data_IF_973515295031
#
_entry.id   IF_973515295031
#
_cell.length_a   1.000
_cell.length_b   1.000
_cell.length_c   1.000
_cell.angle_alpha   90.00
_cell.angle_beta   90.00
_cell.angle_gamma   90.00
#
_symmetry.space_group_name_H-M   'P 1'
#
loop_
_entity.id
_entity.type
_entity.pdbx_description
1 polymer ?
#
# COMPACT_ATOMS: atom_id res chain seq x y z
N UNK A 1 -6.62 -16.61 -8.60
CA UNK A 1 -6.66 -16.09 -7.27
C UNK A 1 -5.53 -15.97 -6.50
N UNK A 2 -4.55 -15.02 -5.21
CA UNK A 2 -3.68 -15.26 -4.60
C UNK A 2 -3.71 -15.11 -3.20
N UNK A 3 -3.01 -15.95 -2.46
CA UNK A 3 -3.07 -15.85 -1.13
C UNK A 3 -2.25 -15.16 -0.34
N UNK A 4 -2.34 -14.34 0.38
CA UNK A 4 -1.57 -13.49 1.31
C UNK A 4 -2.01 -13.38 2.41
N UNK A 5 -1.24 -13.85 3.91
CA UNK A 5 -1.35 -13.96 5.10
C UNK A 5 -2.89 -14.97 5.31
N UNK A 6 -2.88 -16.21 4.79
CA UNK A 6 -4.09 -17.04 4.58
C UNK A 6 -5.22 -15.68 4.63
N UNK A 7 -5.80 -15.16 3.59
CA UNK A 7 -6.72 -14.18 3.28
C UNK A 7 -6.29 -14.50 1.24
N UNK A 8 -7.68 -14.97 1.07
CA UNK A 8 -7.54 -15.24 -0.27
C UNK A 8 -8.11 -13.60 -0.50
N UNK A 9 -7.44 -13.56 -2.47
CA UNK A 9 -7.71 -12.62 -3.11
C UNK A 9 -8.00 -12.67 -4.10
N UNK A 10 -9.30 -12.16 -4.72
CA UNK A 10 -9.80 -12.72 -5.96
C UNK A 10 -8.78 -11.82 -6.93
N UNK A 11 -9.06 -12.37 -8.22
CA UNK A 11 -8.28 -11.26 -9.47
C UNK A 11 -9.50 -9.76 -9.36
N UNK A 12 -10.88 -9.91 -9.41
CA UNK A 12 -11.86 -8.94 -9.11
C UNK A 12 -10.87 -7.51 -7.83
N UNK A 13 -10.85 -8.14 -6.62
CA UNK A 13 -10.18 -7.62 -5.71
C UNK A 13 -8.91 -7.10 -6.25
N UNK A 14 -7.96 -7.56 -6.61
CA UNK A 14 -6.35 -7.28 -7.18
C UNK A 14 -6.93 -6.21 -8.38
N UNK A 15 -7.81 -5.98 -9.29
CA UNK A 15 -8.22 -5.39 -10.02
C UNK A 15 -8.42 -4.14 -9.65
N UNK A 16 -9.58 -4.07 -8.25
CA UNK A 16 -9.58 -2.91 -7.60
C UNK A 16 -8.39 -2.25 -6.74
N UNK A 17 -7.93 -3.12 -6.49
CA UNK A 17 -6.43 -2.67 -5.85
C UNK A 17 -5.50 -2.18 -6.64
N UNK A 18 -5.64 -2.58 -8.05
CA UNK A 18 -4.29 -1.47 -8.65
C UNK A 18 -5.30 -0.48 -9.16
N UNK A 19 -6.43 -0.60 -9.55
CA UNK A 19 -7.18 0.96 -9.67
C UNK A 19 -6.86 1.58 -8.13
N UNK A 20 -6.89 1.67 -7.24
CA UNK A 20 -6.71 2.52 -6.35
C UNK A 20 -5.60 3.01 -6.13
N UNK A 21 -4.17 2.00 -6.48
CA UNK A 21 -2.83 2.76 -6.70
C UNK A 21 -2.59 3.66 -7.58
N UNK A 22 -3.18 3.29 -8.72
CA UNK A 22 -3.28 4.28 -9.98
C UNK A 22 -4.14 5.54 -9.47
N UNK A 23 -5.14 5.62 -9.14
CA UNK A 23 -5.71 6.80 -9.02
C UNK A 23 -5.31 7.77 -7.44
N UNK A 24 -4.29 7.22 -6.85
CA UNK A 24 -3.67 7.60 -5.86
C UNK A 24 -1.84 7.47 -5.84
N UNK A 25 -1.25 7.22 -7.12
CA UNK A 25 0.23 7.39 -7.59
C UNK A 25 0.82 8.45 -6.16
N UNK A 26 0.36 9.57 -6.73
CA UNK A 26 1.23 10.62 -5.51
C UNK A 26 1.24 10.89 -4.07
N UNK A 27 0.41 10.08 -3.45
CA UNK A 27 -0.22 9.90 -1.90
C UNK A 27 0.66 8.65 -0.93
N UNK A 28 1.07 9.10 0.24
CA UNK A 28 2.41 7.74 0.57
C UNK A 28 1.94 6.36 0.74
N UNK A 29 2.49 5.80 0.58
CA UNK A 29 2.24 4.11 0.60
C UNK A 29 1.48 3.75 1.95
N UNK A 30 1.34 4.79 2.83
CA UNK A 30 0.33 4.57 4.25
C UNK A 30 -1.02 4.54 3.66
N UNK A 31 -1.36 6.01 3.06
CA UNK A 31 -2.88 6.89 2.52
C UNK A 31 -3.32 5.51 1.70
N UNK A 32 -2.19 4.96 0.78
CA UNK A 32 -3.00 3.84 -0.41
C UNK A 32 -3.47 2.69 0.42
N UNK A 33 -2.44 2.23 1.46
CA UNK A 33 -2.85 1.41 2.34
C UNK A 33 -4.13 1.05 3.08
N UNK A 34 -4.44 1.90 3.48
CA UNK A 34 -5.78 2.90 4.14
C UNK A 34 -6.57 2.67 3.64
N UNK A 35 -6.58 3.55 2.22
CA UNK A 35 -7.43 3.83 1.60
C UNK A 35 -8.23 1.84 0.94
N UNK A 36 -7.38 1.54 0.07
CA UNK A 36 -7.46 -0.24 0.23
C UNK A 36 -8.28 -0.93 0.84
N UNK A 37 -7.29 -1.05 2.17
CA UNK A 37 -8.52 -1.41 3.66
C UNK A 37 -9.95 -1.32 3.41
N UNK A 38 -10.08 0.36 3.76
CA UNK A 38 -11.50 0.59 3.72
C UNK A 38 -12.23 -0.05 2.34
N UNK A 39 -11.58 -0.12 1.03
CA UNK A 39 -12.44 -0.33 -0.51
C UNK A 39 -13.03 -1.71 -0.41
N UNK A 40 -11.91 -2.81 0.15
CA UNK A 40 -12.16 -4.20 0.24
C UNK A 40 -12.18 -4.67 1.89
N UNK A 41 -12.94 -3.54 2.40
CA UNK A 41 -13.57 -3.93 3.91
C UNK A 41 -12.78 -4.55 4.87
N UNK A 42 -11.59 -4.25 4.73
CA UNK A 42 -10.31 -5.45 5.17
C UNK A 42 -10.59 -4.96 6.44
N UNK A 43 -10.91 -5.47 7.66
CA UNK A 43 -10.98 -4.80 9.02
C UNK A 43 -10.74 -6.05 9.93
N UNK A 44 -10.72 -5.81 11.09
CA UNK A 44 -10.74 -6.89 12.20
C UNK A 44 -12.14 -7.25 13.11
N UNK A 45 -11.96 -8.17 13.45
CA UNK A 45 -13.34 -8.12 14.47
C UNK A 45 -13.97 -7.36 15.16
N UNK A 46 -13.35 -6.34 15.59
CA UNK A 46 -13.38 -5.45 16.80
C UNK A 46 -13.93 -3.95 15.87
N UNK A 47 -14.07 -4.08 14.30
CA UNK A 47 -14.20 -3.07 13.42
C UNK A 47 -13.16 -2.03 13.42
N UNK A 48 -11.91 -2.15 14.08
CA UNK A 48 -10.13 -1.50 13.14
C UNK A 48 -9.55 -2.09 12.02
N UNK A 49 -9.18 -1.32 11.21
CA UNK A 49 -8.61 -1.32 10.03
C UNK A 49 -7.50 -2.43 10.29
N UNK A 50 -6.89 -3.10 9.58
CA UNK A 50 -6.19 -3.99 9.33
C UNK A 50 -5.30 -3.54 8.77
N UNK A 51 -4.79 -2.17 8.66
CA UNK A 51 -3.94 -1.24 8.05
C UNK A 51 -2.22 -1.75 7.97
N UNK A 52 -1.97 -1.80 9.18
CA UNK A 52 -0.61 -2.89 8.73
C UNK A 52 -0.18 -4.23 8.38
N UNK A 53 -1.21 -4.95 7.99
CA UNK A 53 -1.31 -6.38 7.93
C UNK A 53 -1.88 -6.39 5.98
N UNK A 54 -2.41 -4.88 5.99
CA UNK A 54 -2.60 -4.69 4.47
C UNK A 54 -1.38 -4.32 4.42
N UNK A 55 -0.78 -3.29 4.43
CA UNK A 55 0.27 -2.99 4.31
C UNK A 55 1.58 -4.01 3.71
N UNK A 56 1.86 -5.01 4.29
CA UNK A 56 2.60 -6.00 4.38
C UNK A 56 2.39 -7.14 3.65
N UNK A 57 1.16 -6.97 3.28
CA UNK A 57 0.20 -8.15 2.22
C UNK A 57 0.81 -6.95 0.67
N UNK A 58 -0.14 -5.70 0.65
CA UNK A 58 0.33 -4.84 -0.71
C UNK A 58 2.07 -4.87 -1.03
N UNK A 59 3.07 -4.75 0.10
CA UNK A 59 4.32 -4.80 0.09
C UNK A 59 4.92 -6.17 -0.77
N UNK A 60 4.01 -7.48 -0.17
CA UNK A 60 4.41 -8.92 -0.71
C UNK A 60 3.64 -8.82 -2.10
N UNK A 61 2.90 -8.40 -2.36
CA UNK A 61 2.60 -8.90 -3.81
C UNK A 61 3.26 -7.49 -4.86
N UNK A 62 3.74 -6.51 -4.38
CA UNK A 62 4.50 -5.61 -5.54
C UNK A 62 5.46 -6.53 -5.44
N UNK A 63 6.48 -7.28 -4.40
CA UNK A 63 7.63 -7.82 -4.43
C UNK A 63 7.73 -9.12 -5.26
N UNK A 64 6.30 -9.92 -5.61
CA UNK A 64 5.86 -11.06 -6.71
C UNK A 64 5.50 -10.46 -7.47
N UNK A 65 5.53 -8.92 -8.03
CA UNK A 65 5.13 -8.26 -9.55
C UNK A 65 3.56 -8.38 -9.58
N UNK A 66 2.94 -8.49 -8.88
CA UNK A 66 1.25 -8.69 -8.73
C UNK A 66 0.63 -6.96 -8.97
N UNK A 67 0.95 -6.15 -8.20
CA UNK A 67 0.58 -5.46 -8.40
C UNK A 67 1.56 -3.99 -8.18
N UNK A 68 1.82 -2.63 -8.81
CA UNK A 68 2.84 -1.79 -8.89
C UNK A 68 2.43 -0.75 -7.51
N UNK A 69 3.25 -0.96 -6.45
CA UNK A 69 3.02 0.27 -5.49
C UNK A 69 4.39 1.18 -5.75
N UNK A 70 3.33 2.91 -5.56
CA UNK A 70 4.48 4.03 -5.76
C UNK A 70 5.78 3.75 -4.92
N UNK A 71 7.01 4.67 -5.57
CA UNK A 71 8.21 4.65 -4.97
C UNK A 71 7.95 4.76 -3.01
N UNK A 72 8.63 4.47 -3.05
CA UNK A 72 8.53 4.96 -1.53
C UNK A 72 9.53 6.26 -1.58
N UNK A 73 8.45 7.02 -1.07
CA UNK A 73 8.98 8.84 -0.64
C UNK A 73 10.22 8.52 0.49
N UNK A 74 11.63 8.42 0.45
CA UNK A 74 12.60 8.41 1.53
C UNK A 74 12.12 9.85 2.46
N UNK A 75 12.48 10.11 3.61
CA UNK A 75 11.92 11.65 4.16
C UNK A 75 13.46 11.11 5.34
N UNK A 76 13.74 12.34 5.46
CA UNK A 76 15.31 12.72 6.50
C UNK A 76 14.82 12.03 7.61
N UNK A 77 15.59 11.51 8.28
CA UNK A 77 15.37 11.43 9.77
C UNK A 77 15.57 12.76 10.76
N UNK A 78 16.29 13.32 10.24
CA UNK A 78 16.69 14.55 10.97
C UNK A 78 15.58 15.43 10.99
N UNK A 79 14.70 15.68 10.02
CA UNK A 79 13.76 16.99 10.22
C UNK A 79 12.19 16.81 9.42
N UNK A 80 12.46 14.90 8.97
CA UNK A 80 11.36 14.61 8.38
C UNK A 80 10.70 15.20 6.74
N UNK A 81 11.55 16.39 6.45
CA UNK A 81 11.08 16.16 5.28
C UNK A 81 11.50 15.07 3.58
N UNK A 82 10.81 15.44 3.04
CA UNK A 82 10.90 14.01 1.62
C UNK A 82 12.58 14.59 1.10
N UNK A 83 13.65 13.67 0.78
CA UNK A 83 14.54 13.59 0.56
C UNK A 83 14.57 14.10 -1.32
N UNK A 84 13.69 14.08 -1.61
CA UNK A 84 13.08 14.83 -3.11
C UNK A 84 13.17 16.55 -2.91
N UNK A 85 13.42 17.05 -1.82
CA UNK A 85 12.96 18.83 -1.15
C UNK A 85 14.62 18.89 -1.03
N UNK A 86 15.31 18.08 0.01
CA UNK A 86 16.93 18.33 -0.15
C UNK A 86 17.67 17.99 -1.55
N UNK A 87 18.13 18.96 -2.37
CA UNK A 87 18.81 18.36 -3.28
C UNK A 87 20.23 18.08 -3.26
N UNK A 88 20.00 16.43 -3.08
CA UNK A 88 21.24 15.53 -2.96
C UNK A 88 20.31 14.23 -4.06
N UNK A 89 20.62 14.37 -5.39
CA UNK A 89 21.10 13.45 -6.01
C UNK A 89 21.70 12.44 -5.69
N UNK A 90 21.41 11.20 -5.80
CA UNK A 90 22.60 9.95 -5.36
C UNK A 90 23.62 9.65 -6.41
#
# INVERSE_FOLDING_TARGET
>A
MYIFRGREFSLSEIKIIKKVIEDNQGKSRRDISKKICEVINWRQLNGKSKDAACREVLRRMNEVGVIDLPEEKKFCSFCGKPYIEIGLEF
#
